data_IF_657236456611
#
_entry.id   IF_657236456611
#
_cell.length_a   1.000
_cell.length_b   1.000
_cell.length_c   1.000
_cell.angle_alpha   90.00
_cell.angle_beta   90.00
_cell.angle_gamma   90.00
#
_symmetry.space_group_name_H-M   'P 1'
#
loop_
_entity.id
_entity.type
_entity.pdbx_description
1 polymer ?
#
# COMPACT_ATOMS: atom_id res chain seq x y z
N UNK A 1 24.98 -16.75 6.64
CA UNK A 1 23.73 -17.12 6.56
C UNK A 1 22.74 -16.98 7.09
N UNK A 2 22.38 -16.85 8.63
CA UNK A 2 21.18 -16.16 9.41
C UNK A 2 20.79 -14.49 9.15
N UNK A 3 21.60 -13.82 8.92
CA UNK A 3 21.39 -12.45 8.42
C UNK A 3 20.93 -12.52 6.78
N UNK A 4 20.61 -13.10 5.85
CA UNK A 4 20.55 -13.26 4.49
C UNK A 4 19.08 -13.85 5.08
N UNK A 5 18.49 -14.96 5.62
CA UNK A 5 17.49 -15.28 5.78
C UNK A 5 16.55 -14.31 6.59
N UNK A 6 16.32 -13.63 7.87
CA UNK A 6 16.06 -12.82 8.52
C UNK A 6 15.94 -11.36 7.04
N UNK A 7 16.44 -10.97 6.56
CA UNK A 7 16.48 -9.77 6.43
C UNK A 7 15.18 -10.28 4.09
N UNK A 8 15.49 -11.79 4.16
CA UNK A 8 13.97 -11.71 3.25
C UNK A 8 13.19 -12.28 4.06
N UNK A 9 12.80 -12.80 5.10
CA UNK A 9 11.59 -12.94 5.78
C UNK A 9 11.07 -10.92 6.10
N UNK A 10 11.77 -10.45 6.51
CA UNK A 10 11.41 -9.02 6.75
C UNK A 10 10.89 -8.25 5.48
N UNK A 11 11.64 -8.70 4.30
CA UNK A 11 10.98 -8.25 2.55
C UNK A 11 9.40 -8.89 2.25
N UNK A 12 9.73 -10.04 3.03
CA UNK A 12 8.34 -10.97 2.48
C UNK A 12 6.87 -10.35 3.37
N UNK A 13 7.51 -9.98 4.78
CA UNK A 13 6.26 -9.32 6.02
C UNK A 13 6.15 -7.77 5.12
N UNK A 14 6.67 -7.35 4.88
CA UNK A 14 6.57 -5.95 4.18
C UNK A 14 5.89 -5.93 3.38
N UNK A 15 5.91 -6.89 2.15
CA UNK A 15 5.38 -6.91 0.68
C UNK A 15 3.69 -7.73 1.34
N UNK A 16 3.59 -8.75 2.21
CA UNK A 16 2.11 -9.03 2.39
C UNK A 16 1.40 -8.55 3.40
N UNK A 17 2.14 -7.06 4.10
CA UNK A 17 1.13 -6.38 5.03
C UNK A 17 1.20 -5.08 5.25
N UNK A 18 1.58 -4.15 3.20
CA UNK A 18 2.41 -2.79 2.65
C UNK A 18 0.66 -2.82 1.90
N UNK A 19 -0.19 -1.56 2.91
CA UNK A 19 -1.21 -1.26 2.09
C UNK A 19 -1.21 -0.86 0.80
N UNK A 20 -0.53 -0.85 -0.11
CA UNK A 20 0.06 -0.18 -1.38
C UNK A 20 -0.30 -2.33 -2.21
N UNK A 21 0.16 -2.97 -2.08
CA UNK A 21 -0.19 -4.62 -2.32
C UNK A 21 -2.04 -5.10 -1.70
N UNK A 22 -2.71 -4.43 -0.88
CA UNK A 22 -4.08 -4.36 -0.73
C UNK A 22 -4.59 -4.05 -1.45
N UNK A 23 -4.60 -2.91 -1.67
CA UNK A 23 -5.28 -1.63 -2.47
C UNK A 23 -4.94 -1.88 -4.03
N UNK A 24 -3.96 -2.89 -4.02
CA UNK A 24 -3.98 -3.84 -5.81
C UNK A 24 -4.63 -4.55 -5.93
N UNK A 25 -4.75 -5.53 -4.68
CA UNK A 25 -5.40 -6.70 -5.04
C UNK A 25 -6.69 -6.30 -5.03
N UNK A 26 -7.72 -4.83 -4.35
CA UNK A 26 -8.79 -5.00 -4.08
C UNK A 26 -9.61 -3.71 -5.11
N UNK A 27 -8.27 -3.90 -6.15
CA UNK A 27 -8.84 -2.53 -7.14
C UNK A 27 -9.47 -3.02 -8.22
N UNK A 28 -10.92 -2.03 -8.46
CA UNK A 28 -11.70 -2.58 -9.19
C UNK A 28 -11.48 -1.23 -10.17
N UNK A 29 -12.54 -1.17 -11.77
CA UNK A 29 -12.20 -0.40 -12.59
C UNK A 29 -12.30 1.18 -12.03
N UNK A 30 -12.70 1.55 -10.73
CA UNK A 30 -13.34 2.83 -10.62
C UNK A 30 -12.38 3.27 -9.41
N UNK A 31 -11.19 2.26 -8.88
CA UNK A 31 -10.46 2.51 -7.70
C UNK A 31 -9.17 3.19 -8.26
N UNK A 32 -8.91 4.11 -7.38
CA UNK A 32 -7.61 5.34 -7.25
C UNK A 32 -6.58 3.91 -7.19
N UNK A 33 -5.72 3.86 -8.17
CA UNK A 33 -4.70 2.84 -8.69
C UNK A 33 -3.23 4.15 -8.20
N UNK A 34 -3.45 5.25 -8.60
CA UNK A 34 -1.95 6.12 -8.33
C UNK A 34 -1.69 6.31 -6.69
N UNK A 35 -0.53 5.75 -5.86
CA UNK A 35 -0.20 6.09 -4.71
C UNK A 35 -1.48 5.55 -3.70
N UNK A 36 -2.23 4.82 -4.30
CA UNK A 36 -3.45 3.83 -3.95
C UNK A 36 -2.84 3.13 -2.27
N UNK A 37 -1.50 2.88 -1.95
CA UNK A 37 -1.43 2.48 -0.65
C UNK A 37 -1.06 3.37 0.49
N UNK A 38 -0.03 4.71 -0.48
CA UNK A 38 0.01 5.88 0.31
C UNK A 38 -1.42 6.70 0.84
N UNK A 39 -2.04 6.93 0.37
CA UNK A 39 -3.02 7.33 0.23
C UNK A 39 -4.55 6.88 0.64
N UNK A 40 -4.41 5.45 1.00
CA UNK A 40 -5.21 4.99 1.96
C UNK A 40 -4.69 5.14 3.36
N UNK A 41 -3.54 4.83 3.42
CA UNK A 41 -2.95 5.79 5.25
C UNK A 41 -2.84 6.96 4.89
N UNK A 42 -2.70 7.58 4.69
CA UNK A 42 -2.89 9.18 4.55
C UNK A 42 -4.46 9.74 5.57
N UNK A 43 -5.77 8.59 4.60
CA UNK A 43 -7.31 9.02 4.90
C UNK A 43 -7.19 8.38 6.27
N UNK A 44 -6.51 7.12 6.26
CA UNK A 44 -6.02 5.94 8.47
C UNK A 44 -5.62 7.15 9.08
N UNK A 45 -4.85 7.83 8.68
CA UNK A 45 -4.16 8.87 9.79
C UNK A 45 -4.94 10.31 9.86
N UNK A 46 -5.92 10.76 8.79
CA UNK A 46 -6.91 11.99 9.12
C UNK A 46 -7.65 11.49 9.75
N UNK A 47 -8.44 10.12 9.95
CA UNK A 47 -9.71 9.71 10.45
C UNK A 47 -10.70 9.78 8.78
N UNK A 48 -10.33 10.19 7.67
CA UNK A 48 -11.31 10.44 6.65
C UNK A 48 -11.94 8.90 6.09
N UNK A 49 -12.70 8.62 6.40
CA UNK A 49 -13.76 7.75 6.70
C UNK A 49 -14.45 7.70 4.90
N UNK A 50 -14.46 8.45 4.65
CA UNK A 50 -15.09 9.16 2.77
C UNK A 50 -14.05 8.56 2.27
N UNK A 51 -12.86 8.86 1.73
CA UNK A 51 -11.47 8.69 1.32
C UNK A 51 -11.36 7.40 1.45
N UNK A 52 -11.54 6.21 2.99
CA UNK A 52 -11.22 5.11 3.16
C UNK A 52 -11.96 3.93 2.15
N UNK A 53 -13.44 4.74 2.25
CA UNK A 53 -14.47 3.75 1.25
C UNK A 53 -13.70 3.24 -0.34
N UNK A 54 -13.01 4.46 -0.62
CA UNK A 54 -12.83 4.46 -2.47
C UNK A 54 -11.69 2.97 -2.45
N UNK A 55 -10.85 2.57 -1.70
CA UNK A 55 -10.04 2.04 -1.96
C UNK A 55 -10.24 0.17 -1.61
N UNK A 56 -11.61 0.08 -1.45
CA UNK A 56 -12.14 -1.31 -1.04
C UNK A 56 -11.18 -1.90 -0.28
N UNK A 57 -10.61 -1.37 0.68
CA UNK A 57 -9.99 -2.30 1.61
C UNK A 57 -9.72 -2.00 3.00
N UNK A 58 -9.02 -2.03 4.38
CA UNK A 58 -9.03 -1.86 5.30
C UNK A 58 -7.64 -1.41 5.62
N UNK A 59 -7.39 -0.27 6.40
CA UNK A 59 -6.24 0.03 6.16
C UNK A 59 -5.47 -0.80 7.26
N UNK A 60 -4.49 -0.59 7.08
CA UNK A 60 -3.27 -1.64 8.32
C UNK A 60 -3.34 -0.55 9.46
N UNK A 61 -3.27 -1.61 10.67
CA UNK A 61 -3.33 -1.21 11.93
C UNK A 61 -2.23 -0.01 12.58
N UNK A 62 -1.25 0.48 11.60
CA UNK A 62 0.31 1.11 11.95
C UNK A 62 0.28 1.88 10.57
N UNK A 63 -0.43 2.88 10.11
CA UNK A 63 -0.46 3.36 8.64
C UNK A 63 0.56 4.33 9.09
N UNK A 64 0.70 5.18 9.80
CA UNK A 64 2.22 5.74 10.07
C UNK A 64 3.77 5.10 9.90
N UNK A 65 3.73 3.88 10.38
CA UNK A 65 4.57 3.09 10.24
C UNK A 65 4.94 2.15 8.64
N UNK A 66 3.03 2.02 8.07
CA UNK A 66 3.46 1.78 6.57
C UNK A 66 3.56 2.30 5.77
N UNK A 67 3.26 3.68 5.86
CA UNK A 67 3.38 5.04 4.74
C UNK A 67 4.57 4.92 4.19
N UNK A 68 5.69 5.05 4.72
CA UNK A 68 7.05 5.37 3.98
C UNK A 68 7.22 3.74 2.70
N UNK A 69 7.08 2.91 3.50
CA UNK A 69 7.10 1.62 2.79
C UNK A 69 5.58 1.59 1.37
N UNK A 70 4.97 1.87 2.01
CA UNK A 70 3.92 2.46 1.19
C UNK A 70 4.05 3.52 -0.16
N UNK A 71 4.62 4.59 0.23
CA UNK A 71 4.87 5.62 -0.47
C UNK A 71 6.28 4.98 -1.58
N UNK A 72 7.13 4.34 -1.44
CA UNK A 72 8.17 3.63 -1.51
C UNK A 72 7.82 2.72 -2.51
N UNK A 73 6.89 1.73 -1.84
CA UNK A 73 6.23 0.35 -3.00
C UNK A 73 5.56 1.38 -4.55
N UNK A 74 4.71 2.51 -3.93
CA UNK A 74 3.90 3.56 -4.86
C UNK A 74 4.65 3.37 -6.03
N UNK A 75 5.47 4.44 -5.47
CA UNK A 75 6.97 5.26 -6.53
C UNK A 75 7.53 3.82 -7.38
N UNK A 76 7.56 2.59 -7.24
CA UNK A 76 8.40 1.33 -7.56
C UNK A 76 7.07 1.01 -8.99
N UNK A 77 5.99 1.17 -8.03
CA UNK A 77 4.69 0.86 -9.18
C UNK A 77 4.29 1.78 -9.97
N UNK A 78 4.65 3.30 -9.73
CA UNK A 78 4.17 3.95 -10.91
C UNK A 78 4.50 3.89 -11.91
N UNK A 79 5.25 3.24 -12.68
CA UNK A 79 4.86 2.97 -14.16
C UNK A 79 4.15 2.07 -14.60
N UNK A 80 3.37 1.46 -13.86
CA UNK A 80 2.88 0.31 -14.19
C UNK A 80 1.63 0.95 -14.17
N UNK A 81 1.07 1.76 -12.92
CA UNK A 81 0.19 2.61 -12.78
C UNK A 81 -0.38 3.39 -14.30
N UNK A 82 0.65 3.60 -14.24
CA UNK A 82 0.42 4.72 -15.52
C UNK A 82 -0.15 4.20 -16.70
N UNK A 83 0.92 3.00 -16.87
CA UNK A 83 0.41 2.32 -18.51
C UNK A 83 -1.18 1.19 -18.65
N UNK A 84 -2.05 1.47 -17.37
CA UNK A 84 -3.55 0.80 -17.32
C UNK A 84 -4.04 2.24 -17.34
N UNK A 85 -3.65 3.22 -17.14
CA UNK A 85 -4.54 4.83 -17.77
C UNK A 85 -4.47 5.10 -19.51
#
# INVERSE_FOLDING_TARGET
>A
MLVKRLFIFGIVAILSGCSTIKTLDSATIDSPVVFSGTRLNICAITDDKVGMIKFNTKPVEYPVLDLPASFLLDLIMFPLAISVF
#
